data_IF_009316790800
#
_entry.id   IF_009316790800
#
_cell.length_a   1.000
_cell.length_b   1.000
_cell.length_c   1.000
_cell.angle_alpha   90.00
_cell.angle_beta   90.00
_cell.angle_gamma   90.00
#
_symmetry.space_group_name_H-M   'P 1'
#
loop_
_entity.id
_entity.type
_entity.pdbx_description
1 polymer ?
#
# COMPACT_ATOMS: atom_id res chain seq x y z
N UNK A 1 6.94 0.27 16.11
CA UNK A 1 7.10 0.93 14.44
C UNK A 1 5.64 0.79 13.29
N UNK A 2 4.57 1.38 12.67
CA UNK A 2 3.70 0.95 12.31
C UNK A 2 3.64 1.03 10.61
N UNK A 3 3.38 0.39 9.86
CA UNK A 3 3.66 0.27 8.37
C UNK A 3 2.24 -0.51 7.58
N UNK A 4 1.75 0.33 6.91
CA UNK A 4 0.16 -0.01 6.41
C UNK A 4 0.63 -0.35 4.71
N UNK A 5 0.24 -1.27 3.88
CA UNK A 5 0.13 -1.31 2.52
C UNK A 5 -0.51 -1.55 1.89
N UNK A 6 -1.59 -0.56 1.30
CA UNK A 6 -2.31 -1.05 0.27
C UNK A 6 -2.00 -1.12 -0.71
N UNK A 7 -2.45 -2.24 -1.33
CA UNK A 7 -2.40 -3.51 -2.91
C UNK A 7 -3.24 -4.13 -3.21
N UNK A 8 -3.55 -4.48 -3.98
CA UNK A 8 -4.25 -5.40 -5.15
C UNK A 8 -3.48 -6.53 -4.94
N UNK A 9 -2.91 -7.00 -4.08
CA UNK A 9 -1.56 -8.43 -3.87
C UNK A 9 -1.25 -8.29 -2.24
N UNK A 10 -1.98 -8.08 -1.76
CA UNK A 10 -1.34 -8.48 -0.08
C UNK A 10 -0.54 -9.81 0.01
N UNK A 11 -1.14 -10.75 -0.26
CA UNK A 11 -0.57 -12.27 -0.18
C UNK A 11 0.93 -12.37 -0.71
N UNK A 12 1.45 -11.30 -1.32
CA UNK A 12 3.16 -10.88 -1.92
C UNK A 12 3.66 -10.84 -0.65
N UNK A 13 3.35 -10.47 0.40
CA UNK A 13 3.92 -9.83 1.59
C UNK A 13 4.00 -11.10 2.57
N UNK A 14 3.09 -12.36 2.11
CA UNK A 14 2.89 -12.92 3.91
C UNK A 14 4.34 -14.07 3.62
N UNK A 15 5.09 -14.30 2.60
CA UNK A 15 6.49 -15.04 2.85
C UNK A 15 7.69 -13.71 3.28
N UNK A 16 7.61 -12.91 2.67
CA UNK A 16 8.65 -11.97 2.96
C UNK A 16 8.88 -11.58 4.00
N UNK A 17 7.35 -11.18 4.71
CA UNK A 17 7.81 -10.48 6.38
C UNK A 17 7.77 -11.15 7.21
N UNK A 18 7.64 -12.53 6.96
CA UNK A 18 7.72 -13.92 8.23
C UNK A 18 8.72 -14.61 8.58
N UNK A 19 10.08 -14.18 7.43
CA UNK A 19 10.71 -14.58 7.50
C UNK A 19 12.50 -13.44 7.93
N UNK A 20 13.59 -14.05 8.17
CA UNK A 20 14.90 -13.36 8.70
C UNK A 20 14.45 -12.30 9.91
N UNK A 21 15.25 -11.10 9.91
CA UNK A 21 15.61 -10.00 10.77
C UNK A 21 13.97 -9.53 10.49
N UNK A 22 13.46 -8.98 9.45
CA UNK A 22 11.86 -8.69 9.64
C UNK A 22 11.01 -9.55 10.07
N UNK A 23 10.49 -10.41 10.36
CA UNK A 23 10.24 -11.31 10.67
C UNK A 23 10.37 -11.80 12.05
N UNK A 24 11.21 -11.53 12.62
CA UNK A 24 11.47 -11.45 14.30
C UNK A 24 11.09 -10.34 14.54
N UNK A 25 11.39 -9.11 14.31
CA UNK A 25 10.72 -8.41 14.38
C UNK A 25 9.58 -8.24 14.92
N UNK A 26 8.89 -8.22 13.92
CA UNK A 26 7.23 -8.37 13.93
C UNK A 26 7.01 -9.25 15.09
N UNK A 27 7.39 -10.49 15.28
CA UNK A 27 7.12 -11.76 15.81
C UNK A 27 7.44 -11.03 17.71
N UNK A 28 8.26 -10.11 17.63
CA UNK A 28 8.79 -9.50 18.97
C UNK A 28 7.96 -8.25 19.30
N UNK A 29 7.31 -7.53 18.60
CA UNK A 29 6.29 -6.76 18.39
C UNK A 29 7.05 -5.28 18.13
N UNK A 30 8.27 -5.32 17.75
CA UNK A 30 8.56 -3.97 17.41
C UNK A 30 8.29 -3.21 16.10
N UNK A 31 8.03 -4.29 15.12
CA UNK A 31 7.47 -3.87 14.27
C UNK A 31 6.19 -4.12 13.71
N UNK A 32 4.95 -3.55 13.46
CA UNK A 32 3.47 -4.14 13.18
C UNK A 32 3.41 -3.22 11.44
N UNK A 33 3.25 -4.34 10.95
CA UNK A 33 2.88 -4.43 9.59
C UNK A 33 1.45 -5.00 8.86
N UNK A 34 0.68 -4.60 8.01
CA UNK A 34 -0.69 -4.55 7.57
C UNK A 34 -0.53 -4.41 6.46
N UNK A 35 -0.85 -5.63 5.28
CA UNK A 35 -1.15 -5.05 4.10
C UNK A 35 -2.72 -5.60 3.75
N UNK A 36 -3.22 -4.06 3.27
CA UNK A 36 -4.25 -4.08 2.76
C UNK A 36 -5.23 -4.51 1.89
N UNK A 37 -6.19 -5.22 1.33
CA UNK A 37 -6.25 -5.31 -0.43
C UNK A 37 -7.37 -4.30 -0.21
N UNK A 38 -7.34 -3.29 -1.85
CA UNK A 38 -7.64 -2.09 -2.52
C UNK A 38 -9.27 -2.60 -2.54
N UNK A 39 -9.21 -4.04 -2.75
CA UNK A 39 -10.79 -4.73 -3.75
C UNK A 39 -11.77 -4.29 -2.15
N UNK A 40 -11.71 -4.14 -0.92
CA UNK A 40 -12.27 -4.43 0.19
C UNK A 40 -13.05 -2.59 0.00
N UNK A 41 -12.55 -1.72 -0.67
CA UNK A 41 -12.87 -0.42 -0.59
C UNK A 41 -13.44 -0.08 -1.66
N UNK A 42 -13.99 -0.89 -2.87
CA UNK A 42 -14.87 -1.03 -3.83
C UNK A 42 -16.49 -1.12 -3.83
N UNK A 43 -17.51 -0.69 -4.48
CA UNK A 43 -18.45 -0.93 -4.20
C UNK A 43 -19.30 -1.53 -4.89
N UNK A 44 -19.03 -2.26 -6.18
CA UNK A 44 -19.64 -2.48 -6.96
C UNK A 44 -19.48 -4.08 -7.21
N UNK A 45 -20.38 -4.81 -7.52
CA UNK A 45 -20.88 -6.35 -7.86
C UNK A 45 -19.05 -7.21 -8.00
N UNK A 46 -18.43 -6.61 -8.92
CA UNK A 46 -16.53 -6.93 -9.68
C UNK A 46 -15.67 -6.79 -8.32
N UNK A 47 -15.65 -5.51 -7.80
CA UNK A 47 -14.95 -5.44 -6.77
C UNK A 47 -13.55 -4.89 -7.88
N UNK A 48 -14.09 -3.93 -8.38
CA UNK A 48 -13.04 -2.90 -9.52
C UNK A 48 -12.39 -2.33 -9.36
N UNK A 49 -10.63 -2.40 -9.47
CA UNK A 49 -10.40 -1.25 -8.48
C UNK A 49 -9.85 -0.30 -9.57
N UNK A 50 -9.91 -0.56 -11.12
CA UNK A 50 -9.18 0.51 -12.25
C UNK A 50 -10.66 0.59 -13.05
N UNK A 51 -9.74 1.69 -13.95
CA UNK A 51 -10.70 2.59 -14.94
C UNK A 51 -10.33 2.98 -16.40
N UNK A 52 -10.56 3.32 -17.34
CA UNK A 52 -10.30 3.77 -18.46
C UNK A 52 -9.77 5.48 -18.20
N UNK A 53 -8.70 5.09 -18.51
CA UNK A 53 -7.52 7.27 -18.22
C UNK A 53 -9.08 8.19 -19.25
N UNK A 54 -9.43 9.19 -19.03
CA UNK A 54 -10.19 10.15 -19.70
C UNK A 54 -8.75 10.50 -20.69
N UNK A 55 -9.67 10.40 -21.98
CA UNK A 55 -8.81 10.87 -23.49
C UNK A 55 -8.32 9.67 -24.29
N UNK A 56 -8.41 8.22 -23.52
CA UNK A 56 -8.68 7.02 -23.92
C UNK A 56 -6.83 6.74 -24.18
N UNK A 57 -6.83 5.37 -24.92
CA UNK A 57 -5.09 5.00 -25.14
C UNK A 57 -5.68 3.63 -24.53
N UNK A 58 -4.48 3.01 -24.81
CA UNK A 58 -3.61 1.63 -24.47
C UNK A 58 -3.87 1.99 -22.38
N UNK A 59 -4.33 0.61 -21.80
CA UNK A 59 -3.91 0.11 -20.22
C UNK A 59 -5.30 1.01 -19.87
N UNK A 60 -4.85 0.98 -18.04
CA UNK A 60 -6.36 1.25 -17.01
C UNK A 60 -5.31 2.21 -16.16
N UNK A 61 -5.40 3.03 -15.06
CA UNK A 61 -5.38 3.59 -14.25
C UNK A 61 -6.21 3.19 -12.63
N UNK A 62 -5.48 3.10 -11.97
CA UNK A 62 -6.41 2.87 -10.40
C UNK A 62 -7.70 4.15 -10.30
N UNK A 63 -8.93 3.32 -9.80
CA UNK A 63 -9.50 4.32 -9.44
C UNK A 63 -9.78 5.34 -8.33
N UNK A 64 -10.12 6.13 -8.25
CA UNK A 64 -10.06 7.61 -7.52
C UNK A 64 -9.98 6.80 -6.01
N UNK A 65 -11.42 6.83 -5.73
CA UNK A 65 -12.29 6.12 -4.78
C UNK A 65 -11.78 5.22 -3.97
N UNK A 66 -11.25 4.58 -4.33
CA UNK A 66 -11.00 2.97 -3.31
C UNK A 66 -9.59 3.25 -2.68
N UNK A 67 -8.83 3.95 -3.40
CA UNK A 67 -7.36 4.23 -2.85
C UNK A 67 -7.71 5.61 -2.16
N UNK A 68 -8.16 6.32 -2.38
CA UNK A 68 -8.61 7.82 -1.27
C UNK A 68 -9.40 7.03 -0.15
N UNK A 69 -10.66 6.21 -0.10
CA UNK A 69 -11.28 5.17 1.27
C UNK A 69 -10.21 4.58 1.94
N UNK A 70 -9.04 3.91 1.16
CA UNK A 70 -8.38 2.91 1.82
C UNK A 70 -7.15 3.96 2.29
N UNK A 71 -6.87 5.25 2.18
CA UNK A 71 -6.09 5.80 2.89
C UNK A 71 -6.36 6.47 3.65
N UNK A 72 -7.67 6.90 3.70
CA UNK A 72 -8.35 7.74 4.89
C UNK A 72 -9.10 6.49 6.19
N UNK A 73 -9.45 5.09 5.69
CA UNK A 73 -9.71 4.60 6.49
C UNK A 73 -8.48 3.83 7.95
N UNK A 74 -6.83 4.30 6.66
CA UNK A 74 -5.90 3.64 7.65
C UNK A 74 -5.56 4.93 8.59
N UNK A 75 -5.52 6.34 8.08
CA UNK A 75 -5.19 7.52 8.51
C UNK A 75 -5.70 7.99 10.38
N UNK A 76 -6.70 7.31 10.48
CA UNK A 76 -7.21 7.32 11.67
C UNK A 76 -6.35 6.30 12.85
N UNK A 77 -5.56 5.47 12.38
CA UNK A 77 -4.89 5.05 13.12
C UNK A 77 -3.35 4.82 13.15
N UNK A 78 -2.95 5.22 11.95
CA UNK A 78 -1.48 5.78 11.39
C UNK A 78 -1.42 7.15 10.79
N UNK A 79 -0.94 7.90 12.23
CA UNK A 79 -0.53 9.45 11.27
C UNK A 79 0.74 9.65 10.17
N UNK A 80 2.05 8.75 10.24
CA UNK A 80 2.78 8.15 9.69
C UNK A 80 2.25 8.82 7.91
N UNK A 81 3.86 9.70 7.42
CA UNK A 81 3.47 9.94 5.62
C UNK A 81 2.72 8.72 5.22
N UNK A 82 2.38 9.82 3.73
CA UNK A 82 1.59 8.56 3.02
C UNK A 82 2.59 8.50 1.96
N UNK A 83 3.19 7.67 1.74
CA UNK A 83 4.36 7.26 0.22
C UNK A 83 3.80 6.33 -0.91
N UNK A 84 3.92 7.03 -2.20
CA UNK A 84 3.31 6.84 -3.40
C UNK A 84 4.80 6.01 -4.26
N UNK A 85 4.40 5.10 -4.12
CA UNK A 85 5.86 4.07 -4.80
C UNK A 85 4.86 4.38 -6.65
N UNK A 86 6.11 5.31 -7.28
CA UNK A 86 6.11 5.28 -8.68
C UNK A 86 7.25 5.73 -9.21
N UNK A 87 7.90 5.10 -10.55
CA UNK A 87 9.00 5.17 -10.79
C UNK A 87 9.52 6.85 -11.53
N UNK A 88 9.03 7.81 -11.35
CA UNK A 88 9.03 9.14 -11.50
C UNK A 88 8.92 10.07 -10.15
N UNK A 89 8.96 9.43 -9.01
CA UNK A 89 9.16 9.58 -7.87
C UNK A 89 10.46 10.39 -7.12
N UNK A 90 10.82 10.28 -5.77
CA UNK A 90 12.41 10.28 -5.06
C UNK A 90 13.20 8.70 -5.62
N UNK A 91 13.81 8.72 -6.39
CA UNK A 91 14.58 7.68 -6.10
C UNK A 91 15.16 7.00 -4.19
N UNK A 92 14.66 5.75 -4.11
CA UNK A 92 15.25 5.41 -3.07
C UNK A 92 16.22 5.33 -2.38
N UNK A 93 17.78 5.82 -1.66
CA UNK A 93 18.72 5.38 -1.56
C UNK A 93 18.64 5.54 0.40
N UNK A 94 20.22 5.25 1.02
CA UNK A 94 19.92 4.68 2.21
C UNK A 94 19.79 6.35 3.25
N UNK A 95 19.81 7.48 2.29
CA UNK A 95 19.74 9.01 3.16
C UNK A 95 18.12 8.69 3.23
N UNK A 96 17.58 9.05 2.15
CA UNK A 96 16.14 9.27 1.88
C UNK A 96 15.22 7.69 3.45
N UNK A 97 16.18 6.84 2.75
CA UNK A 97 15.73 5.78 4.09
C UNK A 97 15.60 5.91 5.93
N UNK A 98 16.52 6.91 6.08
CA UNK A 98 17.13 6.95 7.21
C UNK A 98 16.04 8.14 7.62
N UNK A 99 15.52 9.07 7.33
CA UNK A 99 14.56 10.29 6.77
C UNK A 99 13.05 10.04 7.35
N UNK A 100 12.48 8.77 6.30
CA UNK A 100 11.50 8.33 6.54
C UNK A 100 11.33 7.36 7.64
#
# INVERSE_FOLDING_TARGET
>A
MRFDVVTIFPAMFGPVFQQGVIGRAIERGLIDFQAHNLRQHTHDRHRQVDDMPFGGGPGMVMKPEPVIEAVESLRANNRGPVVLMEPWGERLDQRLAAEL
#
